data_IF_757113074166
#
_entry.id   IF_757113074166
#
_cell.length_a   1.000
_cell.length_b   1.000
_cell.length_c   1.000
_cell.angle_alpha   90.00
_cell.angle_beta   90.00
_cell.angle_gamma   90.00
#
_symmetry.space_group_name_H-M   'P 1'
#
loop_
_entity.id
_entity.type
_entity.pdbx_description
1 polymer ?
#
# COMPACT_ATOMS: atom_id res chain seq x y z
N UNK A 1 51.54 -23.11 5.63
CA UNK A 1 51.71 -21.97 6.15
C UNK A 1 50.90 -21.18 5.92
N UNK A 2 50.33 -20.06 6.41
CA UNK A 2 49.35 -19.09 5.83
C UNK A 2 48.09 -18.91 5.53
N UNK A 3 46.92 -18.62 5.29
CA UNK A 3 46.52 -17.96 5.58
C UNK A 3 44.81 -17.57 6.37
N UNK A 4 44.83 -16.80 7.28
CA UNK A 4 43.96 -15.63 7.74
C UNK A 4 42.73 -16.04 7.88
N UNK A 5 42.27 -16.37 9.63
CA UNK A 5 41.07 -16.11 10.03
C UNK A 5 40.60 -14.35 9.48
N UNK A 6 39.26 -14.24 8.78
CA UNK A 6 38.17 -13.09 9.45
C UNK A 6 37.46 -13.09 10.02
N UNK A 7 37.02 -12.85 11.02
CA UNK A 7 36.11 -13.04 12.03
C UNK A 7 34.53 -12.54 10.62
N UNK A 8 33.57 -13.47 11.22
CA UNK A 8 32.35 -12.89 11.55
C UNK A 8 32.06 -12.20 12.49
N UNK A 9 31.50 -11.01 12.23
CA UNK A 9 30.59 -10.05 12.81
C UNK A 9 29.07 -10.63 12.59
N UNK A 10 28.40 -10.21 13.22
CA UNK A 10 26.90 -10.72 13.53
C UNK A 10 26.34 -9.55 13.55
N UNK A 11 25.94 -8.90 13.12
CA UNK A 11 25.39 -7.35 12.87
C UNK A 11 24.73 -7.41 11.22
N UNK A 12 24.03 -8.09 10.35
CA UNK A 12 23.18 -7.63 9.54
C UNK A 12 21.79 -7.73 10.12
N UNK A 13 21.67 -6.44 11.02
CA UNK A 13 20.13 -5.90 11.12
C UNK A 13 19.27 -6.41 10.38
N UNK A 14 18.41 -7.20 10.14
CA UNK A 14 17.41 -7.32 9.06
C UNK A 14 16.60 -6.55 9.80
N UNK A 15 16.95 -5.21 8.68
CA UNK A 15 15.69 -3.96 8.73
C UNK A 15 14.99 -4.74 7.28
N UNK A 16 14.11 -5.56 8.06
CA UNK A 16 12.68 -6.13 7.44
C UNK A 16 11.95 -4.78 6.61
N UNK A 17 12.38 -4.57 5.56
CA UNK A 17 11.55 -3.05 5.17
C UNK A 17 10.32 -3.93 4.86
N UNK A 18 9.11 -3.41 5.97
CA UNK A 18 7.82 -3.47 6.05
C UNK A 18 7.65 -3.88 4.19
N UNK A 19 7.08 -4.93 4.13
CA UNK A 19 6.74 -4.81 2.60
C UNK A 19 5.51 -4.16 1.91
N UNK A 20 6.15 -2.97 1.15
CA UNK A 20 4.93 -2.36 0.75
C UNK A 20 3.40 -2.85 0.09
N UNK A 21 2.40 -2.93 0.81
CA UNK A 21 1.33 -3.32 0.60
C UNK A 21 0.81 -2.34 -0.48
N UNK A 22 0.68 -2.47 -1.50
CA UNK A 22 -0.44 -2.31 -2.68
C UNK A 22 -1.62 -2.81 -3.03
N UNK A 23 -2.38 -1.95 -2.08
CA UNK A 23 -3.81 -2.13 -2.05
C UNK A 23 -4.74 -1.64 -3.40
N UNK A 24 -5.73 -2.11 -4.12
CA UNK A 24 -6.85 -2.33 -4.95
C UNK A 24 -8.23 -2.56 -4.32
N UNK A 25 -8.93 -1.10 -4.03
CA UNK A 25 -10.51 -1.31 -3.81
C UNK A 25 -11.22 -0.71 -4.68
N UNK A 26 -12.35 -2.26 -4.75
CA UNK A 26 -13.47 -1.70 -6.16
C UNK A 26 -14.15 -1.55 -5.44
N UNK A 27 -15.39 -0.26 -5.15
CA UNK A 27 -16.43 -0.15 -5.04
C UNK A 27 -17.52 -0.52 -5.79
N UNK A 28 -18.25 -1.43 -6.01
CA UNK A 28 -19.38 -1.78 -6.23
C UNK A 28 -20.79 -1.78 -6.16
N UNK A 29 -21.71 -0.75 -6.27
CA UNK A 29 -23.23 -0.70 -6.36
C UNK A 29 -24.19 -0.53 -7.45
N UNK A 30 -25.40 -0.68 -6.82
CA UNK A 30 -26.39 -0.14 -7.89
C UNK A 30 -26.98 1.55 -7.45
N UNK A 31 -26.77 1.47 -7.14
CA UNK A 31 -27.16 3.16 -6.39
C UNK A 31 -25.83 4.28 -7.02
N UNK A 32 -25.59 5.18 -8.02
CA UNK A 32 -24.78 5.62 -7.91
C UNK A 32 -24.15 6.69 -7.03
N UNK A 33 -25.53 7.33 -6.49
CA UNK A 33 -25.33 8.75 -5.58
C UNK A 33 -24.85 8.23 -4.17
N UNK A 34 -24.74 6.98 -3.77
CA UNK A 34 -24.13 6.20 -2.55
C UNK A 34 -22.89 5.79 -2.79
N UNK A 35 -22.63 5.21 -3.81
CA UNK A 35 -21.21 4.99 -4.27
C UNK A 35 -19.96 6.26 -4.44
N UNK A 36 -20.25 7.33 -4.65
CA UNK A 36 -19.44 8.32 -5.09
C UNK A 36 -19.30 9.66 -3.88
N UNK A 37 -20.60 9.35 -2.54
CA UNK A 37 -20.15 9.86 -1.25
C UNK A 37 -19.16 9.20 -0.76
N UNK A 38 -19.27 7.75 -0.86
CA UNK A 38 -18.67 6.53 -0.13
C UNK A 38 -16.95 6.43 -0.57
N UNK A 39 -17.10 6.64 -2.07
CA UNK A 39 -15.71 7.12 -2.66
C UNK A 39 -15.14 8.05 -2.30
N UNK A 40 -15.48 9.21 -2.12
CA UNK A 40 -15.03 10.72 -1.91
C UNK A 40 -14.70 10.26 -0.29
N UNK A 41 -15.21 9.91 0.28
CA UNK A 41 -14.90 9.57 1.82
C UNK A 41 -13.62 8.75 1.87
N UNK A 42 -13.47 7.65 1.41
CA UNK A 42 -12.30 7.04 1.25
C UNK A 42 -11.27 7.39 0.62
N UNK A 43 -11.00 8.37 -0.07
CA UNK A 43 -9.97 8.92 -1.00
C UNK A 43 -9.62 10.11 0.18
N UNK A 44 -10.65 10.96 1.04
CA UNK A 44 -10.38 11.97 2.07
C UNK A 44 -9.56 11.30 3.03
N UNK A 45 -10.24 10.16 3.74
CA UNK A 45 -9.58 9.98 4.94
C UNK A 45 -8.73 8.98 4.59
N UNK A 46 -7.66 8.48 3.33
CA UNK A 46 -6.72 8.17 3.18
C UNK A 46 -5.66 9.27 3.20
N UNK A 47 -5.99 10.26 2.41
CA UNK A 47 -5.26 11.45 2.61
C UNK A 47 -4.64 11.72 4.13
N UNK A 48 -5.70 11.91 5.20
CA UNK A 48 -5.55 12.16 6.27
C UNK A 48 -4.85 11.17 6.93
N UNK A 49 -5.05 10.20 6.58
CA UNK A 49 -3.86 9.38 7.56
C UNK A 49 -2.32 9.00 6.09
N UNK A 50 -1.54 10.25 5.27
CA UNK A 50 -0.77 10.46 4.53
C UNK A 50 -0.60 9.25 3.20
N UNK A 51 -1.68 8.34 3.25
CA UNK A 51 -1.32 7.86 2.11
C UNK A 51 -1.44 7.63 0.81
N UNK A 52 -0.36 7.27 -0.44
CA UNK A 52 -0.43 7.62 -1.35
C UNK A 52 -1.52 6.76 -2.08
N UNK A 53 -2.70 7.79 -2.82
CA UNK A 53 -3.96 6.97 -3.47
C UNK A 53 -3.48 7.28 -4.89
N UNK A 54 -3.87 6.46 -5.65
CA UNK A 54 -4.81 6.44 -6.65
C UNK A 54 -5.92 6.86 -7.18
N UNK A 55 -6.28 8.03 -7.83
CA UNK A 55 -7.51 7.95 -8.07
C UNK A 55 -8.49 7.21 -8.27
N UNK A 56 -10.05 7.21 -8.37
CA UNK A 56 -10.72 6.62 -8.73
C UNK A 56 -11.29 6.31 -10.40
N UNK A 57 -10.70 4.96 -9.88
CA UNK A 57 -11.11 4.44 -11.98
C UNK A 57 -12.25 4.08 -12.04
N UNK A 58 -13.54 4.74 -13.00
CA UNK A 58 -14.77 4.20 -13.19
C UNK A 58 -14.57 3.23 -14.22
N UNK A 59 -15.32 1.85 -13.73
CA UNK A 59 -15.39 1.11 -14.67
C UNK A 59 -16.71 0.88 -15.63
N UNK A 60 -16.60 0.24 -16.89
CA UNK A 60 -17.49 0.32 -17.62
C UNK A 60 -19.05 0.17 -16.61
N UNK A 61 -19.89 0.34 -16.90
CA UNK A 61 -21.06 -0.26 -16.04
C UNK A 61 -21.51 -1.07 -17.07
N UNK A 62 -22.70 -2.27 -16.57
CA UNK A 62 -23.83 -2.87 -17.37
C UNK A 62 -24.35 -2.01 -18.14
#
# INVERSE_FOLDING_TARGET
>A
MSAIQKSAKPGVEEQVESPVHRIRITLTSRNVKNLEKVCSDLIQRAKDKNLRVKGPVRLPTK
#
